data_IF_509418447925
#
_entry.id   IF_509418447925
#
_cell.length_a   1.000
_cell.length_b   1.000
_cell.length_c   1.000
_cell.angle_alpha   90.00
_cell.angle_beta   90.00
_cell.angle_gamma   90.00
#
_symmetry.space_group_name_H-M   'P 1'
#
loop_
_entity.id
_entity.type
_entity.pdbx_description
1 polymer ?
#
# COMPACT_ATOMS: atom_id res chain seq x y z
N UNK A 1 5.18 32.13 3.18
CA UNK A 1 5.25 31.06 2.48
C UNK A 1 5.42 30.32 3.34
N UNK A 2 4.93 28.68 3.29
CA UNK A 2 5.54 27.31 4.67
C UNK A 2 6.81 26.96 3.58
N UNK A 3 8.21 27.01 4.29
CA UNK A 3 9.03 26.52 4.06
C UNK A 3 8.93 25.01 3.80
N UNK A 4 9.09 24.54 2.90
CA UNK A 4 9.09 22.61 2.79
C UNK A 4 10.02 22.35 2.63
N UNK A 5 10.30 20.98 3.32
CA UNK A 5 11.65 19.94 4.17
C UNK A 5 11.02 18.51 3.06
N UNK A 6 11.26 18.79 2.01
CA UNK A 6 11.14 17.37 1.87
C UNK A 6 11.93 16.01 1.86
N UNK A 7 12.52 15.88 2.93
CA UNK A 7 13.46 14.99 3.56
C UNK A 7 13.83 13.85 2.53
N UNK A 8 14.22 14.00 1.99
CA UNK A 8 15.16 13.62 0.60
C UNK A 8 16.32 12.69 1.28
N UNK A 9 16.39 11.12 1.27
CA UNK A 9 17.20 10.37 1.48
C UNK A 9 18.94 11.05 1.05
N UNK A 10 20.00 11.12 1.64
CA UNK A 10 21.16 11.60 1.49
C UNK A 10 21.91 10.73 0.26
N UNK A 11 23.05 10.98 -0.36
CA UNK A 11 23.92 10.25 -1.22
C UNK A 11 23.81 9.85 -2.82
N UNK A 12 24.34 9.69 -3.45
CA UNK A 12 24.14 9.16 -4.91
C UNK A 12 22.89 8.87 -5.24
N UNK A 13 22.68 9.41 -6.16
CA UNK A 13 21.05 9.26 -7.03
C UNK A 13 20.66 7.98 -7.21
N UNK A 14 21.58 7.16 -7.81
CA UNK A 14 21.40 5.63 -8.54
C UNK A 14 20.85 4.93 -6.76
N UNK A 15 22.10 4.86 -5.02
CA UNK A 15 21.86 4.24 -4.42
C UNK A 15 20.71 4.88 -3.47
N UNK A 16 20.48 5.78 -3.17
CA UNK A 16 19.64 7.22 -2.65
C UNK A 16 18.77 5.96 -1.74
N UNK A 17 17.69 5.55 -2.73
CA UNK A 17 16.20 4.94 -2.35
C UNK A 17 16.72 3.42 -1.35
N UNK A 18 17.60 2.80 -2.01
CA UNK A 18 18.53 1.23 -1.68
C UNK A 18 19.09 1.67 -0.38
N UNK A 19 20.07 2.63 -0.15
CA UNK A 19 20.55 2.82 1.37
C UNK A 19 19.49 2.99 2.36
N UNK A 20 18.33 3.60 1.64
CA UNK A 20 17.12 4.53 2.59
C UNK A 20 16.83 3.13 3.29
N UNK A 21 16.24 2.08 2.32
CA UNK A 21 15.67 1.15 2.76
C UNK A 21 16.65 0.20 3.81
N UNK A 22 17.34 -0.05 3.46
CA UNK A 22 18.85 -1.13 4.31
C UNK A 22 18.55 -0.50 6.00
N UNK A 23 18.45 1.07 6.10
CA UNK A 23 19.62 1.84 6.88
C UNK A 23 18.16 1.86 8.22
N UNK A 24 17.06 1.92 7.44
CA UNK A 24 15.85 2.06 7.71
C UNK A 24 15.55 1.34 9.56
N UNK A 25 15.37 1.95 10.38
CA UNK A 25 14.80 1.14 11.64
C UNK A 25 13.84 0.39 11.25
N UNK A 26 13.62 -1.14 11.67
CA UNK A 26 12.71 -1.72 11.43
C UNK A 26 11.45 -1.80 12.98
N UNK A 27 10.42 -1.22 12.37
CA UNK A 27 9.31 -1.61 13.41
C UNK A 27 8.79 -2.94 14.03
N UNK A 28 9.05 -2.85 15.56
CA UNK A 28 9.21 -4.25 16.30
C UNK A 28 7.73 -4.22 16.42
N UNK A 29 6.94 -5.51 16.15
CA UNK A 29 5.52 -5.70 16.70
C UNK A 29 4.82 -4.70 17.85
N UNK A 30 5.66 -4.83 18.93
CA UNK A 30 5.46 -3.82 20.40
C UNK A 30 4.93 -2.67 20.00
N UNK A 31 5.84 -2.30 19.32
CA UNK A 31 5.77 -0.30 18.86
C UNK A 31 5.03 0.16 17.90
N UNK A 32 4.41 -0.77 16.99
CA UNK A 32 3.43 -0.47 16.00
C UNK A 32 1.87 0.41 16.21
N UNK A 33 2.03 0.46 17.45
CA UNK A 33 0.79 1.00 18.18
C UNK A 33 1.26 2.75 18.34
N UNK A 34 2.50 2.75 18.56
CA UNK A 34 3.32 4.21 18.39
C UNK A 34 3.05 5.11 17.39
N UNK A 35 2.68 4.47 16.41
CA UNK A 35 2.53 5.31 14.81
C UNK A 35 1.61 5.13 14.80
N UNK A 36 1.24 6.55 13.93
CA UNK A 36 -0.23 6.85 13.16
C UNK A 36 0.17 6.75 11.75
N UNK A 37 -0.80 5.72 11.08
CA UNK A 37 -1.13 5.85 9.41
C UNK A 37 -1.79 6.61 9.08
N UNK A 38 -1.68 7.63 8.28
CA UNK A 38 -2.86 8.21 7.25
C UNK A 38 -3.25 7.42 6.04
N UNK A 39 -4.64 6.97 5.98
CA UNK A 39 -4.83 6.32 4.45
C UNK A 39 -5.64 8.03 3.48
N UNK A 40 -5.13 8.49 2.59
CA UNK A 40 -6.15 9.05 2.13
C UNK A 40 -6.51 8.21 1.08
N UNK A 41 -7.73 7.77 0.83
CA UNK A 41 -8.87 7.26 -0.43
C UNK A 41 -8.97 5.79 0.30
N UNK A 42 -10.39 5.37 0.29
CA UNK A 42 -10.82 4.55 0.02
C UNK A 42 -11.39 3.33 -0.84
N UNK A 43 -10.85 3.55 -1.95
CA UNK A 43 -11.25 2.72 -3.03
C UNK A 43 -10.07 1.38 -2.63
N UNK A 44 -10.54 0.31 -3.65
CA UNK A 44 -9.72 -0.84 -3.31
C UNK A 44 -8.41 -0.76 -3.15
N UNK A 45 -7.21 -0.02 -3.53
CA UNK A 45 -6.17 -0.10 -2.42
C UNK A 45 -6.34 0.89 -1.44
N UNK A 46 -6.43 1.62 -1.08
CA UNK A 46 -6.47 2.21 0.30
C UNK A 46 -7.18 1.93 1.37
N UNK A 47 -8.36 1.13 1.05
CA UNK A 47 -9.21 0.21 2.22
C UNK A 47 -8.51 -1.07 2.41
N UNK A 48 -7.91 -1.94 1.56
CA UNK A 48 -7.07 -3.11 1.52
C UNK A 48 -5.57 -2.52 2.54
N UNK A 49 -4.96 -1.46 2.35
CA UNK A 49 -4.15 -0.98 2.99
C UNK A 49 -4.37 -0.57 4.29
N UNK A 50 -5.81 -0.02 4.38
CA UNK A 50 -5.71 0.35 5.99
C UNK A 50 -5.63 -0.61 6.98
N UNK A 51 -7.07 -1.84 6.29
CA UNK A 51 -7.42 -2.89 6.58
C UNK A 51 -5.93 -3.70 7.25
N UNK A 52 -5.04 -3.88 6.34
CA UNK A 52 -4.31 -4.74 6.74
C UNK A 52 -2.97 -4.13 7.55
N UNK A 53 -3.00 -3.19 7.67
CA UNK A 53 -1.89 -1.79 8.51
C UNK A 53 -2.70 -2.17 9.79
N UNK A 54 -4.04 -1.95 9.93
CA UNK A 54 -4.78 -1.86 11.27
C UNK A 54 -4.67 -3.35 11.97
N UNK A 55 -5.11 -4.50 11.36
CA UNK A 55 -4.89 -5.72 11.73
C UNK A 55 -3.30 -6.05 12.05
N UNK A 56 -2.45 -5.37 11.45
CA UNK A 56 -1.09 -5.57 12.22
C UNK A 56 -0.84 -4.96 13.82
N UNK A 57 -2.00 -4.10 13.87
CA UNK A 57 -1.73 -2.88 15.56
C UNK A 57 -1.62 -2.03 15.45
N UNK A 58 -1.11 -1.71 13.60
CA UNK A 58 -0.84 0.08 13.62
C UNK A 58 -2.04 0.76 13.92
N UNK A 59 -2.26 2.19 14.27
CA UNK A 59 -3.22 3.15 14.22
C UNK A 59 -3.75 3.91 13.08
N UNK A 60 -4.76 3.53 12.15
CA UNK A 60 -5.09 3.68 11.55
C UNK A 60 -5.94 4.85 10.97
N UNK A 61 -6.12 6.01 10.35
CA UNK A 61 -6.43 6.94 10.04
C UNK A 61 -7.19 6.67 8.53
N UNK A 62 -7.81 6.23 8.13
CA UNK A 62 -8.61 6.45 6.65
C UNK A 62 -9.63 7.80 6.32
N UNK A 63 -8.88 8.46 5.39
CA UNK A 63 -9.92 9.37 4.95
C UNK A 63 -10.79 9.29 3.86
N UNK A 64 -11.82 10.27 3.32
CA UNK A 64 -12.32 9.70 2.03
C UNK A 64 -12.75 11.57 1.68
N UNK A 65 -12.73 11.85 0.47
CA UNK A 65 -13.34 13.28 0.24
C UNK A 65 -15.11 12.84 -0.39
N UNK A 66 -15.58 11.87 -0.38
CA UNK A 66 -16.37 11.12 -1.02
C UNK A 66 -17.11 11.07 0.59
N UNK A 67 -18.60 11.43 0.44
CA UNK A 67 -19.61 11.26 1.35
C UNK A 67 -19.89 9.61 1.81
N UNK A 68 -19.50 8.78 1.10
CA UNK A 68 -18.83 7.46 1.16
C UNK A 68 -18.21 6.49 0.70
N UNK A 69 -17.06 5.69 1.01
CA UNK A 69 -16.37 5.39 0.35
C UNK A 69 -16.25 3.93 -0.48
N UNK A 70 -17.66 4.04 -0.21
CA UNK A 70 -18.51 3.15 -1.81
C UNK A 70 -18.15 4.36 -2.96
N UNK A 71 -18.00 5.12 -2.73
CA UNK A 71 -18.30 6.01 -4.24
C UNK A 71 -16.67 6.45 -4.99
N UNK A 72 -15.59 5.39 -4.31
CA UNK A 72 -14.53 5.60 -4.73
C UNK A 72 -14.86 4.45 -6.21
N UNK A 73 -13.64 5.14 -7.52
CA UNK A 73 -14.13 4.75 -9.21
C UNK A 73 -14.17 3.25 -8.92
N UNK A 74 -13.16 2.76 -7.85
CA UNK A 74 -12.98 0.98 -7.71
C UNK A 74 -14.41 -0.10 -7.87
N UNK A 75 -15.74 0.83 -7.46
CA UNK A 75 -16.72 0.39 -7.40
C UNK A 75 -17.83 -0.01 -8.75
N UNK A 76 -16.80 0.78 -9.75
CA UNK A 76 -17.35 0.58 -10.73
C UNK A 76 -16.59 -0.31 -11.61
N UNK A 77 -15.87 -0.93 -10.97
CA UNK A 77 -15.51 -2.03 -12.15
C UNK A 77 -16.09 -3.36 -12.30
N UNK A 78 -16.09 -3.64 -13.81
CA UNK A 78 -16.57 -4.48 -13.99
C UNK A 78 -16.41 -5.87 -14.69
N UNK A 79 -15.06 -6.04 -14.75
CA UNK A 79 -14.87 -6.83 -15.41
C UNK A 79 -13.85 -8.11 -14.49
N UNK A 80 -13.20 -7.87 -14.04
CA UNK A 80 -12.27 -8.97 -13.09
C UNK A 80 -10.95 -8.68 -12.83
N UNK A 81 -10.66 -9.34 -11.05
CA UNK A 81 -9.02 -9.51 -11.06
C UNK A 81 -8.45 -10.71 -11.98
N UNK A 82 -7.53 -10.62 -12.67
CA UNK A 82 -6.57 -11.54 -13.34
C UNK A 82 -5.59 -12.03 -12.08
N UNK A 83 -5.49 -13.71 -12.06
CA UNK A 83 -4.94 -14.38 -10.89
C UNK A 83 -4.47 -15.28 -11.67
N UNK A 84 -2.86 -16.02 -11.44
CA UNK A 84 -2.69 -17.35 -11.52
C UNK A 84 -2.91 -18.43 -10.96
N UNK A 85 -4.32 -19.05 -10.43
CA UNK A 85 -5.15 -19.65 -9.63
C UNK A 85 -4.79 -21.53 -10.17
N UNK A 86 -3.70 -21.63 -11.32
CA UNK A 86 -3.76 -23.11 -11.93
C UNK A 86 -5.10 -24.14 -11.84
N UNK A 87 -6.39 -23.72 -12.03
CA UNK A 87 -7.59 -24.13 -11.68
C UNK A 87 -7.49 -25.63 -12.48
N UNK A 88 -7.85 -26.70 -12.40
CA UNK A 88 -7.67 -28.10 -12.91
C UNK A 88 -7.98 -28.08 -14.41
N UNK A 89 -6.62 -28.49 -15.32
CA UNK A 89 -6.90 -28.48 -16.62
C UNK A 89 -6.64 -27.16 -17.10
N UNK A 90 -6.25 -25.90 -16.11
CA UNK A 90 -5.97 -24.65 -17.40
C UNK A 90 -4.53 -24.50 -17.67
N UNK A 91 -3.86 -25.12 -16.96
CA UNK A 91 -2.15 -25.48 -16.88
C UNK A 91 -1.59 -23.54 -16.81
N UNK A 92 -2.32 -22.99 -16.38
CA UNK A 92 -2.16 -21.30 -15.75
C UNK A 92 -0.94 -21.61 -14.84
N UNK A 93 -0.18 -20.41 -14.88
CA UNK A 93 0.87 -20.22 -13.69
C UNK A 93 1.50 -18.17 -13.96
N UNK A 94 2.10 -18.59 -13.28
CA UNK A 94 3.00 -17.03 -12.87
C UNK A 94 3.89 -16.93 -14.39
N UNK A 95 4.12 -17.69 -14.20
CA UNK A 95 5.20 -17.67 -15.78
C UNK A 95 4.71 -17.04 -16.52
N UNK A 96 3.46 -17.54 -16.98
CA UNK A 96 2.37 -17.34 -18.09
C UNK A 96 1.55 -15.96 -17.96
N UNK A 97 1.50 -15.89 -16.72
CA UNK A 97 0.93 -14.26 -16.64
C UNK A 97 1.88 -13.17 -17.11
N UNK A 98 3.00 -13.53 -16.37
CA UNK A 98 4.25 -12.02 -16.66
C UNK A 98 5.29 -12.60 -18.11
N UNK A 99 5.47 -13.66 -18.65
CA UNK A 99 6.25 -13.90 -19.40
C UNK A 99 5.38 -14.17 -21.19
#
# INVERSE_FOLDING_TARGET
MATLNSKIPTGPLAEKWRKHKTEIKLVNPANKRKYEVIVVGAGLAGASAASSLADLGYKVKCFVFHDSPRRAHSIAAQGGINAAKNYQNDGDSVHRLFY
#
